data_IF_290246787039
#
_entry.id   IF_290246787039
#
_cell.length_a   1.000
_cell.length_b   1.000
_cell.length_c   1.000
_cell.angle_alpha   90.00
_cell.angle_beta   90.00
_cell.angle_gamma   90.00
#
_symmetry.space_group_name_H-M   'P 1'
#
loop_
_entity.id
_entity.type
_entity.pdbx_description
1 polymer ?
#
# COMPACT_ATOMS: atom_id res chain seq x y z
N UNK A 1 -22.61 -17.24 -7.51
CA UNK A 1 -21.00 -17.27 -7.16
C UNK A 1 -20.40 -17.82 -6.11
N UNK A 2 -20.01 -18.78 -5.67
CA UNK A 2 -20.04 -18.35 -4.21
C UNK A 2 -18.03 -18.44 -4.15
N UNK A 3 -17.59 -18.14 -3.28
CA UNK A 3 -16.32 -18.52 -3.33
C UNK A 3 -15.27 -19.34 -4.15
N UNK A 4 -15.64 -20.39 -4.46
CA UNK A 4 -15.13 -21.53 -4.83
C UNK A 4 -15.11 -21.47 -6.45
N UNK A 5 -15.94 -20.81 -6.93
CA UNK A 5 -16.27 -19.99 -8.31
C UNK A 5 -14.99 -19.14 -9.18
N UNK A 6 -14.28 -18.76 -7.57
CA UNK A 6 -13.62 -17.21 -8.27
C UNK A 6 -12.25 -18.52 -8.45
N UNK A 7 -11.36 -18.21 -10.16
CA UNK A 7 -10.25 -19.05 -9.99
C UNK A 7 -8.78 -18.43 -8.85
N UNK A 8 -8.24 -18.81 -8.13
CA UNK A 8 -6.91 -18.89 -7.30
C UNK A 8 -5.87 -18.29 -8.45
N UNK A 9 -5.71 -16.61 -8.32
CA UNK A 9 -5.03 -16.31 -8.94
C UNK A 9 -3.88 -16.22 -7.55
N UNK A 10 -2.89 -16.65 -7.80
CA UNK A 10 -1.49 -16.02 -7.20
C UNK A 10 -0.35 -15.34 -7.92
N UNK A 11 -0.01 -13.84 -7.18
CA UNK A 11 1.09 -12.96 -7.82
C UNK A 11 2.53 -13.15 -7.45
N UNK A 12 3.12 -13.39 -7.84
CA UNK A 12 4.49 -13.48 -7.37
C UNK A 12 5.32 -11.72 -6.91
N UNK A 13 5.46 -11.77 -5.76
CA UNK A 13 6.33 -10.52 -5.49
C UNK A 13 8.05 -10.45 -5.24
N UNK A 14 8.91 -9.71 -5.76
CA UNK A 14 10.00 -9.82 -5.38
C UNK A 14 10.55 -10.04 -4.22
N UNK A 15 10.98 -10.45 -3.72
CA UNK A 15 11.61 -10.79 -1.88
C UNK A 15 12.14 -8.83 -1.42
N UNK A 16 12.66 -8.41 -2.43
CA UNK A 16 13.33 -7.04 -1.81
C UNK A 16 12.28 -6.09 -2.32
N UNK A 17 11.00 -6.14 -2.89
CA UNK A 17 9.57 -5.64 -3.00
C UNK A 17 8.40 -5.86 -1.56
N UNK A 18 8.98 -7.60 -0.95
CA UNK A 18 7.79 -7.58 -0.10
C UNK A 18 7.84 -6.84 0.82
N UNK A 19 8.74 -6.27 2.00
CA UNK A 19 9.09 -5.11 2.89
C UNK A 19 7.78 -4.29 2.34
N UNK A 20 7.95 -3.79 1.41
CA UNK A 20 7.21 -2.12 1.01
C UNK A 20 5.95 -2.73 0.32
N UNK A 21 5.75 -3.83 0.19
CA UNK A 21 4.25 -4.28 -0.25
C UNK A 21 3.61 -4.48 1.35
N UNK A 22 4.27 -5.52 1.75
CA UNK A 22 3.56 -5.32 3.43
C UNK A 22 3.00 -4.15 3.91
N UNK A 23 4.39 -3.08 3.71
CA UNK A 23 3.71 -1.12 4.44
C UNK A 23 2.65 -1.18 4.36
N UNK A 24 3.09 -1.07 2.46
CA UNK A 24 1.52 -0.37 1.72
C UNK A 24 0.19 -0.85 2.21
N UNK A 25 0.49 -2.41 2.00
CA UNK A 25 -1.30 -2.99 2.54
C UNK A 25 -1.45 -2.78 4.40
N UNK A 26 -0.58 -2.54 4.87
CA UNK A 26 -1.20 -2.48 6.23
C UNK A 26 -1.31 -0.92 6.37
N UNK A 27 -1.06 0.21 4.90
CA UNK A 27 -1.71 1.53 5.53
C UNK A 27 -2.81 1.57 4.56
N UNK A 28 -3.28 0.49 4.07
CA UNK A 28 -4.42 0.00 3.23
C UNK A 28 -5.59 1.38 3.28
N UNK A 29 -5.90 1.53 4.54
CA UNK A 29 -6.95 2.41 5.21
C UNK A 29 -6.42 3.92 5.19
N UNK A 30 -5.29 4.18 5.31
CA UNK A 30 -4.93 5.42 5.84
C UNK A 30 -4.45 6.63 5.01
N UNK A 31 -6.23 6.60 3.83
CA UNK A 31 -5.86 7.71 2.63
C UNK A 31 -6.36 9.25 3.32
N UNK A 32 -5.92 9.98 2.70
CA UNK A 32 -6.36 11.42 3.22
C UNK A 32 -6.83 11.67 1.98
N UNK A 33 -8.43 11.84 2.08
CA UNK A 33 -9.86 11.87 1.46
C UNK A 33 -10.27 13.73 1.21
N UNK A 34 -10.68 14.19 0.53
CA UNK A 34 -11.24 15.37 -0.09
C UNK A 34 -12.64 15.13 -0.57
N UNK A 35 -13.20 15.87 -1.34
CA UNK A 35 -14.27 15.80 -1.89
C UNK A 35 -14.45 14.99 -2.79
N UNK A 36 -13.26 14.82 -3.59
CA UNK A 36 -13.16 14.02 -4.60
C UNK A 36 -12.70 12.52 -4.34
N UNK A 37 -12.85 12.45 -2.84
CA UNK A 37 -12.26 10.93 -2.91
C UNK A 37 -10.68 10.98 -2.42
N UNK A 38 -10.08 9.89 -2.37
CA UNK A 38 -8.47 9.84 -2.19
C UNK A 38 -7.77 10.56 -2.93
N UNK A 39 -6.34 11.39 -2.32
CA UNK A 39 -5.88 11.87 -2.71
C UNK A 39 -4.42 11.60 -2.18
N UNK A 40 -3.97 10.48 -1.89
CA UNK A 40 -2.85 9.96 -0.98
C UNK A 40 -2.86 9.76 -0.14
N UNK A 41 -1.43 8.53 0.43
CA UNK A 41 -1.72 7.90 1.66
C UNK A 41 -1.05 9.60 3.00
N UNK A 42 -1.53 8.93 4.11
CA UNK A 42 -1.14 9.92 5.11
C UNK A 42 0.76 9.55 5.51
N UNK A 43 1.06 10.01 4.79
CA UNK A 43 2.78 9.72 5.57
C UNK A 43 3.25 9.84 6.76
N UNK A 44 2.01 10.51 7.70
CA UNK A 44 2.89 10.92 9.07
C UNK A 44 2.16 9.34 9.65
N UNK A 45 1.13 8.62 9.18
CA UNK A 45 1.01 7.53 9.59
C UNK A 45 2.20 6.03 9.31
N UNK A 46 3.11 6.18 8.50
CA UNK A 46 3.64 5.52 7.58
C UNK A 46 4.91 5.22 8.45
N UNK A 47 5.59 5.80 9.65
CA UNK A 47 6.73 5.56 10.99
C UNK A 47 5.98 4.43 11.64
N UNK A 48 4.74 5.15 12.26
CA UNK A 48 4.28 4.14 13.30
C UNK A 48 3.46 2.64 13.12
N UNK A 49 3.24 3.17 11.57
CA UNK A 49 3.24 1.09 11.15
C UNK A 49 3.86 0.61 10.53
N UNK A 50 4.68 1.43 10.09
CA UNK A 50 6.31 0.47 9.97
C UNK A 50 6.94 -0.18 10.95
N UNK A 51 6.67 0.51 11.80
CA UNK A 51 7.24 0.28 13.44
C UNK A 51 6.03 -1.46 13.85
N UNK A 52 5.03 -0.72 13.73
CA UNK A 52 3.89 -2.32 14.02
C UNK A 52 4.45 -3.38 13.44
N UNK A 53 4.64 -3.21 12.16
CA UNK A 53 5.41 -4.31 11.40
C UNK A 53 7.04 -4.60 11.61
N UNK A 54 7.35 -4.17 12.80
CA UNK A 54 8.74 -4.54 12.94
C UNK A 54 9.73 -3.98 12.51
N UNK A 55 10.06 -3.06 11.27
CA UNK A 55 10.47 -2.23 10.67
C UNK A 55 11.47 -1.03 11.47
N UNK A 56 12.76 -0.77 11.53
CA UNK A 56 13.28 -0.60 11.84
C UNK A 56 13.32 1.39 11.47
N UNK A 57 13.44 1.98 12.08
CA UNK A 57 13.09 3.82 11.38
C UNK A 57 14.50 3.95 10.54
N UNK A 58 15.62 3.39 10.39
CA UNK A 58 16.37 3.35 9.45
C UNK A 58 15.99 3.29 7.78
N UNK A 59 15.20 2.03 8.03
CA UNK A 59 14.84 0.86 6.91
C UNK A 59 13.74 1.67 6.13
N UNK A 60 13.01 2.81 6.91
CA UNK A 60 11.51 3.17 6.28
C UNK A 60 12.10 3.94 5.29
N UNK A 61 13.38 5.05 4.96
CA UNK A 61 13.86 5.63 3.80
C UNK A 61 14.11 4.81 2.74
N UNK A 62 14.16 3.86 2.70
CA UNK A 62 14.66 3.14 1.25
C UNK A 62 13.65 2.46 1.06
N UNK A 63 12.59 2.05 1.72
CA UNK A 63 11.28 1.71 1.20
C UNK A 63 9.97 2.72 0.49
N UNK A 64 10.56 3.93 0.73
CA UNK A 64 9.72 4.85 1.31
C UNK A 64 9.57 5.04 -0.78
N UNK A 65 10.18 4.75 -1.46
CA UNK A 65 10.44 4.52 -2.89
C UNK A 65 9.01 4.18 -3.55
N UNK A 66 9.35 3.06 -2.80
CA UNK A 66 8.47 1.95 -4.17
C UNK A 66 6.78 2.11 -3.27
N UNK A 67 7.18 2.92 -1.54
CA UNK A 67 5.45 2.78 -1.37
C UNK A 67 4.67 4.34 -2.18
N UNK A 68 5.23 4.94 -2.81
CA UNK A 68 5.10 6.33 -3.65
C UNK A 68 5.01 5.68 -5.18
N UNK A 69 5.49 4.43 -5.53
CA UNK A 69 5.09 3.79 -6.98
C UNK A 69 3.98 3.43 -6.68
N UNK A 70 3.78 2.36 -5.41
CA UNK A 70 2.23 1.52 -5.17
C UNK A 70 1.32 2.32 -5.00
N UNK A 71 1.32 4.28 -4.23
CA UNK A 71 0.09 4.72 -4.10
C UNK A 71 -0.18 5.76 -5.42
N UNK A 72 0.69 5.85 -6.36
CA UNK A 72 0.65 6.15 -7.55
C UNK A 72 -0.59 5.23 -8.39
N UNK A 73 -0.30 3.94 -8.72
CA UNK A 73 -0.90 3.22 -9.16
C UNK A 73 -2.45 3.33 -8.79
N UNK A 74 -2.12 3.17 -7.46
CA UNK A 74 -3.42 2.89 -6.78
C UNK A 74 -4.85 3.97 -6.64
N UNK A 75 -3.83 5.28 -6.69
CA UNK A 75 -4.26 6.57 -6.73
C UNK A 75 -5.36 6.85 -8.68
N UNK A 76 -4.52 5.88 -9.65
CA UNK A 76 -4.96 5.69 -11.05
C UNK A 76 -5.97 5.11 -10.86
N UNK A 77 -6.08 3.66 -10.46
CA UNK A 77 -7.24 2.61 -10.17
C UNK A 77 -8.51 3.34 -9.55
N UNK A 78 -8.05 4.15 -8.19
CA UNK A 78 -9.57 4.19 -7.44
C UNK A 78 -9.93 5.58 -8.48
N UNK A 79 -9.41 6.06 -9.27
CA UNK A 79 -10.01 7.28 -10.24
C UNK A 79 -10.46 6.69 -11.30
N UNK A 80 -9.96 5.53 -11.81
CA UNK A 80 -10.78 4.68 -12.65
C UNK A 80 -12.15 4.31 -12.42
N UNK A 81 -12.05 3.98 -11.12
CA UNK A 81 -13.53 3.26 -10.67
C UNK A 81 -14.76 3.64 -9.87
N UNK A 82 -14.22 5.07 -10.85
CA UNK A 82 -15.34 6.33 -10.29
C UNK A 82 -16.77 6.27 -10.87
#
# INVERSE_FOLDING_TARGET
MTLADIPEEEYEVWPDNWPAFLLFEAMSTQWRVGMGGATGLDYNALPPVASMLGMKRREIPEVFHDIRVMEAEAMLVMSESK
#
